data_IF_563434105122
#
_entry.id   IF_563434105122
#
_cell.length_a   1.000
_cell.length_b   1.000
_cell.length_c   1.000
_cell.angle_alpha   90.00
_cell.angle_beta   90.00
_cell.angle_gamma   90.00
#
_symmetry.space_group_name_H-M   'P 1'
#
loop_
_entity.id
_entity.type
_entity.pdbx_description
1 polymer ?
#
# COMPACT_ATOMS: atom_id res chain seq x y z
N UNK A 1 -11.62 -10.93 -10.43
CA UNK A 1 -10.08 -11.82 -10.22
C UNK A 1 -8.89 -10.89 -9.65
N UNK A 2 -7.66 -11.65 -9.07
CA UNK A 2 -6.82 -11.08 -8.81
C UNK A 2 -5.41 -11.63 -9.70
N UNK A 3 -4.76 -10.62 -10.37
CA UNK A 3 -3.64 -10.68 -11.07
C UNK A 3 -2.43 -9.59 -10.45
N UNK A 4 -1.07 -10.23 -11.14
CA UNK A 4 -0.33 -8.97 -11.39
C UNK A 4 -0.24 -8.35 -12.39
N UNK A 5 0.43 -6.85 -11.83
CA UNK A 5 -0.04 -5.64 -12.83
C UNK A 5 1.37 -6.01 -13.69
N UNK A 6 0.46 -5.49 -15.00
CA UNK A 6 1.19 -5.06 -15.97
C UNK A 6 1.37 -3.96 -16.69
N UNK A 7 2.91 -3.71 -17.18
CA UNK A 7 2.64 -2.55 -17.97
C UNK A 7 1.49 -1.54 -18.45
N UNK A 8 0.53 -2.28 -19.04
CA UNK A 8 -0.66 -1.97 -19.82
C UNK A 8 -1.63 -1.67 -19.06
N UNK A 9 -1.16 -1.69 -17.55
CA UNK A 9 -2.39 -1.91 -16.29
C UNK A 9 -2.16 -0.07 -15.71
N UNK A 10 -1.03 0.14 -16.07
CA UNK A 10 -0.64 1.33 -15.48
C UNK A 10 -1.29 3.10 -15.08
N UNK A 11 -2.30 2.66 -16.64
CA UNK A 11 -2.81 3.99 -16.79
C UNK A 11 -4.15 4.29 -16.20
N UNK A 12 -4.86 2.49 -15.59
CA UNK A 12 -5.87 2.18 -14.51
C UNK A 12 -5.60 2.57 -13.38
N UNK A 13 -4.32 2.36 -13.01
CA UNK A 13 -3.91 2.25 -11.79
C UNK A 13 -3.39 3.66 -11.50
N UNK A 14 -2.91 4.39 -12.31
CA UNK A 14 -2.75 5.94 -11.83
C UNK A 14 -3.87 6.49 -11.66
N UNK A 15 -5.47 6.53 -12.62
CA UNK A 15 -6.34 6.69 -12.24
C UNK A 15 -7.26 6.86 -11.22
N UNK A 16 -7.07 5.28 -10.24
CA UNK A 16 -7.63 4.40 -9.52
C UNK A 16 -6.86 5.90 -8.18
N UNK A 17 -5.51 5.41 -8.78
CA UNK A 17 -4.32 6.17 -7.52
C UNK A 17 -4.99 7.81 -7.17
N UNK A 18 -4.82 8.24 -8.36
CA UNK A 18 -5.26 9.80 -7.92
C UNK A 18 -6.84 10.15 -7.15
N UNK A 19 -7.45 8.96 -7.62
CA UNK A 19 -8.96 9.49 -6.77
C UNK A 19 -8.77 8.98 -5.57
N UNK A 20 -8.06 8.76 -4.68
CA UNK A 20 -8.03 8.10 -3.68
C UNK A 20 -6.99 9.06 -2.76
N UNK A 21 -6.10 10.39 -3.69
CA UNK A 21 -5.37 11.29 -3.08
C UNK A 21 -6.65 12.14 -1.66
N UNK A 22 -5.78 12.36 -0.50
CA UNK A 22 -4.25 11.97 -0.30
C UNK A 22 -4.51 10.25 0.52
N UNK A 23 -5.19 10.01 0.97
CA UNK A 23 -5.10 8.81 1.67
C UNK A 23 -3.53 7.70 0.86
N UNK A 24 -3.58 7.92 -0.30
CA UNK A 24 -2.32 7.50 -1.21
C UNK A 24 -1.67 8.93 -1.53
N UNK A 25 -0.25 8.85 -1.75
CA UNK A 25 0.33 9.61 -2.35
C UNK A 25 0.13 10.08 -3.75
N UNK A 26 0.25 11.47 -4.11
CA UNK A 26 0.13 11.76 -5.85
C UNK A 26 0.98 11.06 -6.44
N UNK A 27 0.65 10.75 -7.37
CA UNK A 27 1.31 10.35 -8.98
C UNK A 27 1.75 10.68 -9.96
N UNK A 28 2.71 10.83 -10.69
CA UNK A 28 2.90 10.56 -12.24
C UNK A 28 3.08 9.61 -12.62
N UNK A 29 2.79 9.39 -14.66
CA UNK A 29 2.85 8.41 -15.01
C UNK A 29 4.09 7.80 -14.57
N UNK A 30 5.48 8.62 -14.59
CA UNK A 30 6.74 8.57 -14.27
C UNK A 30 7.32 8.31 -13.04
N UNK A 31 6.26 8.72 -11.77
CA UNK A 31 6.69 7.88 -10.43
C UNK A 31 5.91 6.55 -10.33
N UNK A 32 4.76 6.47 -10.99
CA UNK A 32 4.15 5.38 -10.65
C UNK A 32 5.29 4.23 -11.28
N UNK A 33 5.41 4.28 -12.66
CA UNK A 33 5.92 3.39 -13.14
C UNK A 33 7.64 2.75 -12.51
N UNK A 34 8.23 4.18 -11.79
CA UNK A 34 9.50 3.84 -11.00
C UNK A 34 9.06 3.11 -9.81
N UNK A 35 7.72 3.48 -9.09
CA UNK A 35 7.56 2.61 -8.12
C UNK A 35 7.29 1.67 -8.38
N UNK A 36 6.98 1.13 -9.11
CA UNK A 36 6.37 0.12 -9.48
C UNK A 36 7.40 -1.45 -10.23
N UNK A 37 8.70 -0.93 -10.36
CA UNK A 37 9.98 -1.75 -10.80
C UNK A 37 10.58 -1.59 -9.77
N UNK A 38 10.57 -0.93 -8.93
CA UNK A 38 10.85 -1.00 -7.31
C UNK A 38 9.97 -2.71 -6.49
N UNK A 39 8.70 -2.86 -6.72
CA UNK A 39 7.84 -4.02 -6.31
C UNK A 39 8.27 -5.28 -6.30
N UNK A 40 8.50 -5.92 -5.68
CA UNK A 40 8.17 -7.45 -5.44
C UNK A 40 7.18 -8.21 -5.89
N UNK A 41 5.61 -7.33 -5.28
CA UNK A 41 4.47 -7.84 -5.09
C UNK A 41 3.99 -6.63 -5.72
N UNK A 42 3.19 -6.86 -6.54
CA UNK A 42 2.11 -5.53 -7.39
C UNK A 42 1.14 -6.21 -7.70
N UNK A 43 0.05 -6.46 -7.53
CA UNK A 43 -1.43 -6.51 -7.75
C UNK A 43 -2.68 -5.60 -8.20
N UNK A 44 -3.50 -6.22 -9.10
CA UNK A 44 -4.96 -5.44 -9.55
C UNK A 44 -5.83 -6.58 -9.41
N UNK A 45 -6.90 -5.95 -8.81
CA UNK A 45 -8.52 -6.41 -9.18
C UNK A 45 -9.20 -6.13 -10.49
N UNK A 46 -9.62 -7.16 -11.32
CA UNK A 46 -9.85 -6.97 -12.26
C UNK A 46 -11.28 -7.38 -12.02
N UNK A 47 -12.08 -6.82 -12.60
CA UNK A 47 -13.64 -7.07 -12.64
C UNK A 47 -14.18 -6.53 -13.92
N UNK A 48 -14.56 -7.23 -14.87
CA UNK A 48 -15.12 -7.64 -16.44
C UNK A 48 -14.46 -6.69 -17.30
N UNK A 49 -12.65 -7.02 -17.33
CA UNK A 49 -11.89 -6.93 -18.03
C UNK A 49 -11.17 -5.15 -17.55
N UNK A 50 -12.12 -4.87 -16.09
CA UNK A 50 -11.22 -3.47 -16.53
C UNK A 50 -10.91 -3.71 -14.78
N UNK A 51 -9.36 -2.82 -14.81
CA UNK A 51 -9.14 -2.77 -13.35
C UNK A 51 -9.66 -1.61 -12.61
N UNK A 52 -10.12 -2.20 -11.29
CA UNK A 52 -11.17 -1.82 -10.04
C UNK A 52 -10.23 -1.35 -9.00
N UNK A 53 -9.37 -2.09 -8.69
CA UNK A 53 -7.78 -1.99 -7.40
C UNK A 53 -6.50 -2.57 -7.88
N UNK A 54 -5.86 -2.06 -6.82
CA UNK A 54 -4.40 -2.17 -6.71
C UNK A 54 -4.08 -2.44 -5.76
N UNK A 55 -2.97 -3.22 -5.56
CA UNK A 55 -1.69 -2.63 -4.16
C UNK A 55 -0.27 -3.10 -4.42
N UNK A 56 0.41 -2.15 -4.26
CA UNK A 56 1.85 -2.25 -4.32
C UNK A 56 2.63 -2.45 -3.23
N UNK A 57 3.61 -3.41 -2.90
CA UNK A 57 4.83 -3.95 -2.07
C UNK A 57 5.97 -4.16 -2.28
N UNK A 58 6.83 -3.47 -1.33
CA UNK A 58 8.59 -3.04 -1.78
C UNK A 58 9.14 -4.12 -0.78
N UNK A 59 10.21 -4.93 -1.18
CA UNK A 59 10.74 -5.63 -0.27
C UNK A 59 11.78 -4.97 0.52
N UNK A 60 12.84 -5.25 0.96
CA UNK A 60 13.92 -4.60 2.25
C UNK A 60 14.92 -4.65 0.62
N UNK A 61 15.71 -3.46 0.94
CA UNK A 61 16.90 -2.94 0.15
C UNK A 61 16.90 -2.44 -0.96
N UNK A 62 15.83 -1.91 -1.15
CA UNK A 62 15.33 -0.80 -2.08
C UNK A 62 15.97 0.36 -2.53
N UNK A 63 15.60 0.88 -4.01
CA UNK A 63 16.19 2.27 -3.57
C UNK A 63 15.19 3.58 -3.08
N UNK A 64 13.99 2.99 -2.61
CA UNK A 64 12.69 3.96 -2.27
C UNK A 64 13.08 5.21 -1.41
N UNK A 65 12.92 6.04 -1.44
CA UNK A 65 13.43 7.20 -0.42
C UNK A 65 12.41 7.29 0.61
N UNK A 66 10.97 6.83 0.67
CA UNK A 66 10.12 7.12 1.38
C UNK A 66 10.64 7.35 2.99
N UNK A 67 10.50 8.61 3.61
CA UNK A 67 10.44 8.09 5.09
C UNK A 67 9.88 7.54 5.95
N UNK A 68 8.85 6.61 5.02
CA UNK A 68 8.31 5.92 5.93
C UNK A 68 8.78 4.27 6.08
N UNK A 69 8.70 4.35 4.61
CA UNK A 69 10.00 2.98 4.41
C UNK A 69 11.28 3.12 4.57
N UNK A 70 12.05 3.91 4.86
CA UNK A 70 13.16 3.86 5.57
C UNK A 70 13.19 3.51 7.03
N UNK A 71 12.20 3.94 7.65
CA UNK A 71 12.02 3.81 9.45
C UNK A 71 11.66 2.55 9.63
N UNK A 72 10.46 1.66 8.72
CA UNK A 72 10.18 0.58 8.90
C UNK A 72 11.55 -0.72 8.61
N UNK A 73 12.71 0.06 7.52
CA UNK A 73 13.86 -0.65 6.95
C UNK A 73 14.42 -1.21 8.11
N UNK A 74 14.90 0.36 9.35
CA UNK A 74 15.82 0.20 9.84
C UNK A 74 15.10 -0.51 11.01
N UNK A 75 14.01 -0.95 11.61
CA UNK A 75 13.92 -2.15 12.85
C UNK A 75 13.39 -3.55 11.98
N UNK A 76 13.28 -4.04 10.66
CA UNK A 76 12.61 -5.09 10.68
C UNK A 76 13.71 -5.47 9.13
N UNK A 77 14.27 -6.94 8.89
CA UNK A 77 14.91 -7.29 8.31
C UNK A 77 14.26 -8.32 7.18
N UNK A 78 13.34 -8.86 7.66
CA UNK A 78 12.81 -9.66 7.34
C UNK A 78 10.92 -9.04 7.19
N UNK A 79 10.87 -8.24 6.30
CA UNK A 79 9.87 -7.35 5.91
C UNK A 79 9.23 -7.45 4.82
N UNK A 80 7.81 -6.74 4.20
CA UNK A 80 7.32 -6.64 3.14
C UNK A 80 6.70 -5.09 3.64
N UNK A 81 6.98 -4.38 2.57
CA UNK A 81 6.34 -2.77 3.02
C UNK A 81 4.99 -2.25 1.92
N UNK A 82 4.15 -1.89 2.49
CA UNK A 82 2.62 -1.87 1.88
C UNK A 82 3.09 -0.42 1.49
N UNK A 83 3.10 -0.09 0.48
CA UNK A 83 3.68 1.43 -0.17
C UNK A 83 1.64 2.28 0.26
N UNK A 84 1.16 1.23 -1.00
CA UNK A 84 -0.30 1.72 -1.45
C UNK A 84 -1.38 0.70 -2.21
N UNK A 85 -2.04 0.98 -1.55
CA UNK A 85 -3.55 0.13 -1.31
C UNK A 85 -4.67 0.64 -2.21
N UNK A 86 -5.32 1.05 -2.91
CA UNK A 86 -6.87 1.81 -3.44
C UNK A 86 -7.65 0.88 -4.13
N UNK A 87 -8.64 1.11 -3.87
CA UNK A 87 -10.03 0.66 -4.36
C UNK A 87 -10.39 1.84 -5.22
N UNK A 88 -11.25 1.44 -6.66
CA UNK A 88 -12.11 2.52 -7.38
C UNK A 88 -13.59 2.75 -6.70
N UNK A 89 -13.69 4.08 -6.43
CA UNK A 89 -15.06 4.39 -5.60
C UNK A 89 -16.07 3.41 -5.60
N UNK A 90 -16.79 3.10 -7.08
CA UNK A 90 -18.06 2.10 -7.38
C UNK A 90 -17.72 0.99 -6.54
N UNK A 91 -16.38 0.53 -6.31
CA UNK A 91 -15.98 -1.36 -5.71
C UNK A 91 -15.24 -1.15 -4.31
N UNK A 92 -15.52 0.05 -3.56
CA UNK A 92 -15.45 0.02 -2.04
C UNK A 92 -16.29 -0.43 -1.05
N UNK A 93 -15.83 -1.20 -0.24
CA UNK A 93 -16.74 -1.51 1.08
C UNK A 93 -17.48 -2.71 0.84
N UNK A 94 -16.86 -3.42 -0.32
CA UNK A 94 -17.24 -4.72 -0.86
C UNK A 94 -16.24 -5.83 -0.73
N UNK A 95 -15.13 -5.80 0.43
CA UNK A 95 -14.32 -6.79 0.83
C UNK A 95 -13.25 -7.18 -0.25
N UNK A 96 -12.77 -6.37 -1.16
CA UNK A 96 -11.92 -6.39 -1.95
C UNK A 96 -10.22 -5.97 -1.53
N UNK A 97 -10.24 -4.71 -0.49
CA UNK A 97 -9.14 -4.51 -0.04
C UNK A 97 -8.96 -5.93 1.42
N UNK A 98 -9.50 -6.43 1.67
CA UNK A 98 -8.48 -7.67 2.23
C UNK A 98 -8.98 -8.70 1.80
N UNK A 99 -9.15 -8.85 0.57
CA UNK A 99 -8.92 -9.93 -0.50
C UNK A 99 -7.27 -9.75 -1.26
N UNK A 100 -6.74 -7.97 -1.95
CA UNK A 100 -5.72 -8.25 -2.16
C UNK A 100 -4.32 -8.01 -0.45
N UNK A 101 -4.99 -7.97 0.16
CA UNK A 101 -4.46 -8.39 1.60
C UNK A 101 -3.80 -9.61 1.91
N UNK A 102 -4.90 -10.43 1.49
CA UNK A 102 -4.83 -12.30 1.38
C UNK A 102 -3.67 -12.38 0.39
N UNK A 103 -4.16 -12.08 -1.07
CA UNK A 103 -3.20 -12.86 -1.90
C UNK A 103 -1.76 -12.24 -1.47
N UNK A 104 -1.57 -11.16 -1.07
CA UNK A 104 -0.32 -10.23 -1.37
C UNK A 104 0.57 -11.12 -0.06
N UNK A 105 -0.14 -11.65 1.27
CA UNK A 105 0.64 -12.54 2.01
C UNK A 105 0.78 -14.12 1.63
N UNK A 106 -0.40 -14.29 0.89
CA UNK A 106 0.21 -15.58 0.28
C UNK A 106 1.44 -15.22 -0.40
N UNK A 107 1.20 -14.34 -1.07
CA UNK A 107 2.87 -14.67 -2.27
C UNK A 107 4.10 -13.99 -1.37
N UNK A 108 3.95 -13.32 -0.39
CA UNK A 108 5.08 -12.90 0.51
C UNK A 108 5.72 -14.01 1.10
N UNK A 109 6.86 -14.16 1.37
CA UNK A 109 8.19 -14.81 2.29
C UNK A 109 8.57 -14.04 3.28
N UNK A 110 8.01 -12.79 3.54
CA UNK A 110 8.04 -11.98 4.70
C UNK A 110 7.81 -12.56 5.97
N UNK A 111 8.45 -12.17 7.56
CA UNK A 111 7.55 -12.08 8.36
C UNK A 111 7.11 -11.26 8.90
N UNK A 112 7.17 -10.35 8.42
CA UNK A 112 6.15 -9.10 8.90
C UNK A 112 5.50 -7.89 7.49
N UNK A 113 4.25 -7.91 7.68
CA UNK A 113 3.83 -6.88 6.61
C UNK A 113 4.07 -5.36 7.61
N UNK A 114 4.27 -4.87 6.98
CA UNK A 114 4.64 -3.30 7.58
C UNK A 114 3.84 -2.45 6.30
N UNK A 115 3.72 -1.23 7.47
CA UNK A 115 2.33 -0.02 6.38
C UNK A 115 2.40 1.70 7.14
N UNK A 116 1.81 2.52 6.92
CA UNK A 116 1.67 3.52 7.66
C UNK A 116 0.17 4.04 6.91
N UNK A 117 -0.21 4.51 8.34
CA UNK A 117 -1.75 5.20 8.24
C UNK A 117 -1.83 6.33 8.52
N UNK A 118 -2.67 7.88 7.92
CA UNK A 118 -2.61 8.77 7.77
C UNK A 118 -3.22 9.63 9.18
N UNK A 119 -2.68 9.92 10.57
CA UNK A 119 -3.05 10.74 11.70
C UNK A 119 -3.44 11.97 10.96
N UNK A 120 -2.57 12.48 10.66
CA UNK A 120 -3.36 13.98 9.71
C UNK A 120 -2.89 14.18 8.40
N UNK A 121 -3.03 14.29 7.58
CA UNK A 121 -4.71 14.34 7.65
C UNK A 121 -5.42 13.20 8.06
N UNK A 122 -6.38 12.93 8.99
CA UNK A 122 -6.70 11.84 9.84
C UNK A 122 -7.33 11.09 8.26
N UNK A 123 -7.11 9.42 8.56
CA UNK A 123 -7.59 8.20 7.85
C UNK A 123 -8.41 7.71 8.54
N UNK A 124 -9.36 7.54 9.77
CA UNK A 124 -9.82 7.15 10.95
C UNK A 124 -10.00 5.86 10.35
N UNK A 125 -10.77 5.50 9.11
CA UNK A 125 -11.33 4.11 9.02
C UNK A 125 -10.03 3.34 8.34
N UNK A 126 -9.23 3.95 7.87
CA UNK A 126 -7.81 2.65 7.57
C UNK A 126 -7.51 2.39 8.70
N UNK A 127 -7.19 3.18 9.70
CA UNK A 127 -6.27 3.28 11.11
C UNK A 127 -7.38 2.13 11.61
N UNK A 128 -8.83 1.88 11.66
CA UNK A 128 -9.59 0.93 12.45
C UNK A 128 -9.70 -0.21 11.75
N UNK A 129 -9.59 0.02 10.54
CA UNK A 129 -9.70 -1.39 9.89
C UNK A 129 -8.06 -2.24 10.08
N UNK A 130 -7.22 -1.19 9.91
CA UNK A 130 -5.56 -2.44 10.45
C UNK A 130 -5.32 -2.74 11.91
N UNK A 131 -6.11 -1.64 13.02
CA UNK A 131 -5.99 -2.60 14.08
C UNK A 131 -6.64 -3.91 14.30
N UNK A 132 -8.33 -3.82 13.59
CA UNK A 132 -8.79 -4.57 13.58
C UNK A 132 -8.58 -6.14 13.33
N UNK A 133 -7.46 -5.51 12.08
CA UNK A 133 -6.62 -6.78 11.57
C UNK A 133 -5.59 -7.66 11.82
N UNK A 134 -5.41 -6.74 13.20
CA UNK A 134 -4.36 -7.32 14.02
C UNK A 134 -2.99 -6.76 13.93
N UNK A 135 -2.85 -5.52 13.12
CA UNK A 135 -2.04 -4.47 13.09
C UNK A 135 -1.43 -3.63 14.56
N UNK A 136 -0.12 -3.81 14.68
CA UNK A 136 0.12 -2.89 15.99
C UNK A 136 0.94 -1.56 15.39
N UNK A 137 0.54 -0.76 16.16
CA UNK A 137 1.04 0.61 15.88
C UNK A 137 2.29 0.78 16.35
N UNK A 138 3.42 1.43 15.66
CA UNK A 138 5.20 1.15 16.63
C UNK A 138 5.18 2.64 17.20
N UNK A 139 4.41 3.69 16.47
CA UNK A 139 5.19 4.98 16.35
C UNK A 139 4.29 6.24 15.54
N UNK A 140 4.06 7.10 16.36
CA UNK A 140 3.41 8.55 15.21
C UNK A 140 4.53 9.30 14.95
N UNK A 141 4.50 9.33 13.95
CA UNK A 141 6.05 10.40 13.30
C UNK A 141 5.65 11.22 12.09
N UNK A 142 5.92 12.12 12.23
CA UNK A 142 6.17 13.60 11.31
C UNK A 142 7.05 13.11 10.41
N UNK A 143 6.80 12.77 9.41
CA UNK A 143 7.80 12.02 8.26
C UNK A 143 8.06 13.12 7.32
N UNK A 144 6.92 13.94 7.34
CA UNK A 144 6.31 14.85 6.32
C UNK A 144 6.21 16.25 6.56
N UNK A 145 6.38 17.96 6.55
CA UNK A 145 6.12 18.87 7.08
C UNK A 145 4.78 18.90 7.23
N UNK A 146 3.83 18.87 8.08
CA UNK A 146 2.52 19.14 8.33
C UNK A 146 1.70 17.37 8.44
N UNK A 147 2.25 16.34 7.70
CA UNK A 147 1.82 14.98 8.17
C UNK A 147 2.37 14.18 9.04
N UNK A 148 1.06 13.67 9.50
CA UNK A 148 1.51 12.43 10.65
C UNK A 148 1.31 11.04 10.35
N UNK A 149 1.76 10.53 10.35
CA UNK A 149 1.28 8.84 10.09
C UNK A 149 1.80 8.06 11.47
N UNK A 150 1.03 6.98 10.97
CA UNK A 150 0.99 5.70 12.09
C UNK A 150 1.86 4.62 11.57
N UNK A 151 3.20 4.52 12.33
CA UNK A 151 3.98 3.40 11.69
C UNK A 151 3.27 2.09 12.30
N UNK A 152 3.16 1.43 11.38
CA UNK A 152 2.52 -0.42 11.57
C UNK A 152 2.84 -1.45 11.30
N UNK A 153 2.67 -2.51 12.23
CA UNK A 153 3.31 -3.66 11.24
C UNK A 153 2.36 -4.94 12.22
N UNK A 154 2.34 -5.92 11.49
CA UNK A 154 1.54 -7.42 11.17
C UNK A 154 2.58 -8.31 11.08
N UNK A 155 2.72 -9.33 12.32
CA UNK A 155 3.58 -10.45 12.04
C UNK A 155 2.50 -11.61 11.26
N UNK A 156 3.44 -11.94 10.81
CA UNK A 156 3.02 -13.19 9.00
C UNK A 156 3.08 -14.47 9.68
#
# INVERSE_FOLDING_TARGET
MIRDIRDTDLPSVLLINQANVPAVGHETVKSLHSLFVLCSIALVIEIDGHVQGFCMLLPPSTAYKSPNYLYLQKRYDHFIYLDRIAIADGYRNQGWGPLLYTEAIKRSNAQWLTLEVNVVPPNEGSLRFHLREGFTELSQEETRPGKIVSLMSKRL
#
